data_IF_319547401194
#
_entry.id   IF_319547401194
#
_cell.length_a   1.000
_cell.length_b   1.000
_cell.length_c   1.000
_cell.angle_alpha   90.00
_cell.angle_beta   90.00
_cell.angle_gamma   90.00
#
_symmetry.space_group_name_H-M   'P 1'
#
loop_
_entity.id
_entity.type
_entity.pdbx_description
1 polymer ?
#
# COMPACT_ATOMS: atom_id res chain seq x y z
N UNK A 1 -17.15 -2.84 -8.76
CA UNK A 1 -15.48 -3.63 -8.70
C UNK A 1 -13.99 -3.13 -7.61
N UNK A 2 -13.30 -3.48 -7.31
CA UNK A 2 -12.16 -3.47 -6.13
C UNK A 2 -11.81 -2.40 -6.79
N UNK A 3 -10.86 -1.38 -6.05
CA UNK A 3 -9.82 -0.17 -6.98
C UNK A 3 -8.24 -0.77 -5.85
N UNK A 4 -7.76 -0.90 -6.76
CA UNK A 4 -6.50 -0.94 -5.80
C UNK A 4 -5.32 0.11 -5.99
N UNK A 5 -5.43 0.85 -5.00
CA UNK A 5 -4.37 1.98 -5.78
C UNK A 5 -2.65 1.76 -4.88
N UNK A 6 -1.97 1.94 -5.48
CA UNK A 6 -0.53 1.10 -5.57
C UNK A 6 0.03 2.54 -5.19
N UNK A 7 0.75 3.05 -4.10
CA UNK A 7 1.95 3.78 -3.72
C UNK A 7 2.49 3.88 -2.51
N UNK A 8 3.80 4.46 -2.79
CA UNK A 8 5.25 4.45 -2.13
C UNK A 8 4.64 5.43 -0.64
N UNK A 9 3.93 6.16 -0.69
CA UNK A 9 4.41 7.01 0.42
C UNK A 9 3.01 7.22 1.27
N UNK A 10 3.03 7.68 2.73
CA UNK A 10 2.06 7.51 3.87
C UNK A 10 1.13 8.28 3.13
N UNK A 11 0.99 9.69 2.27
CA UNK A 11 0.06 10.29 1.79
C UNK A 11 -0.87 9.50 0.66
N UNK A 12 -0.13 8.51 0.00
CA UNK A 12 -0.64 7.76 -0.88
C UNK A 12 -2.14 6.62 0.07
N UNK A 13 -1.63 6.41 1.22
CA UNK A 13 -2.25 5.43 1.97
C UNK A 13 -3.64 6.65 2.55
N UNK A 14 -3.44 7.59 2.71
CA UNK A 14 -4.45 8.47 3.15
C UNK A 14 -5.50 9.09 2.25
N UNK A 15 -4.94 9.37 0.74
CA UNK A 15 -5.52 9.47 -0.33
C UNK A 15 -7.02 7.87 -0.06
N UNK A 16 -6.24 6.80 0.03
CA UNK A 16 -6.91 5.29 -0.26
C UNK A 16 -8.21 5.37 0.94
N UNK A 17 -7.88 6.21 2.54
CA UNK A 17 -8.18 6.68 3.09
C UNK A 17 -9.80 7.15 3.44
N UNK A 18 -9.60 8.65 2.99
CA UNK A 18 -10.33 9.16 2.78
C UNK A 18 -11.45 8.93 1.18
N UNK A 19 -10.96 8.47 0.48
CA UNK A 19 -11.90 7.38 -0.62
C UNK A 19 -13.07 6.67 0.39
N UNK A 20 -12.21 5.78 1.18
CA UNK A 20 -13.34 4.83 1.96
C UNK A 20 -14.05 5.75 2.95
N UNK A 21 -13.71 6.37 3.40
CA UNK A 21 -14.97 7.79 4.03
C UNK A 21 -15.80 8.58 2.97
N UNK A 22 -15.16 9.02 1.65
CA UNK A 22 -16.06 9.63 1.05
C UNK A 22 -16.97 8.61 -0.05
N UNK A 23 -16.47 7.84 0.03
CA UNK A 23 -17.29 6.30 -0.77
C UNK A 23 -17.38 4.94 -0.57
N UNK A 24 -17.66 4.69 0.35
CA UNK A 24 -17.70 3.65 1.35
C UNK A 24 -18.52 2.27 0.54
N UNK A 25 -19.35 2.57 -0.43
CA UNK A 25 -20.04 1.84 -1.52
C UNK A 25 -18.75 0.80 -2.05
N UNK A 26 -18.05 1.58 -2.12
CA UNK A 26 -16.69 0.99 -2.67
C UNK A 26 -15.29 0.30 -2.21
N UNK A 27 -14.97 -0.94 -2.59
CA UNK A 27 -14.14 -1.63 -1.73
C UNK A 27 -12.23 -0.86 -2.38
N UNK A 28 -12.06 -0.15 -1.90
CA UNK A 28 -11.01 0.86 -1.62
C UNK A 28 -9.44 -0.18 -1.11
N UNK A 29 -8.54 -0.57 -1.90
CA UNK A 29 -7.37 -1.11 -1.27
C UNK A 29 -6.02 -0.88 -1.54
N UNK A 30 -5.13 -0.15 -0.57
CA UNK A 30 -4.38 0.49 -0.41
C UNK A 30 -2.76 -0.44 -0.53
N UNK A 31 -2.17 -0.40 -1.50
CA UNK A 31 -1.32 -1.48 -1.40
C UNK A 31 0.37 -0.31 -1.74
N UNK A 32 1.33 -1.01 -0.30
CA UNK A 32 1.81 0.06 -0.27
C UNK A 32 3.27 -0.67 -0.98
N UNK A 33 4.56 0.26 -1.77
CA UNK A 33 5.39 0.08 -2.27
C UNK A 33 6.91 0.47 -1.92
N UNK A 34 8.05 -0.26 -1.19
CA UNK A 34 9.14 0.42 -0.91
C UNK A 34 9.85 1.22 -1.51
N UNK A 35 9.97 2.22 -1.03
CA UNK A 35 10.84 2.95 -2.18
C UNK A 35 12.37 2.54 -2.36
N UNK A 36 13.24 2.86 -3.46
CA UNK A 36 14.69 2.22 -3.20
C UNK A 36 15.68 3.01 -2.24
N UNK A 37 15.13 3.85 -1.89
CA UNK A 37 15.87 4.78 -1.44
C UNK A 37 16.01 4.53 0.58
N UNK A 38 14.81 3.85 0.77
CA UNK A 38 14.18 3.48 2.33
C UNK A 38 15.08 1.64 2.19
N UNK A 39 15.40 0.90 1.17
CA UNK A 39 15.75 -0.17 1.12
C UNK A 39 17.02 -0.83 1.52
N UNK A 40 17.74 0.37 1.77
CA UNK A 40 19.60 0.33 2.12
C UNK A 40 19.59 -0.58 3.35
N UNK A 41 18.45 -0.82 4.18
CA UNK A 41 18.76 -1.53 5.32
C UNK A 41 17.67 -2.52 6.02
N UNK A 42 17.99 -3.15 6.46
CA UNK A 42 16.52 -4.26 6.90
C UNK A 42 15.81 -3.16 7.54
N UNK A 43 16.52 -2.38 9.06
CA UNK A 43 15.54 -1.77 9.73
C UNK A 43 14.99 -0.61 9.18
N UNK A 44 15.29 0.37 8.52
CA UNK A 44 15.02 0.96 7.35
C UNK A 44 13.80 0.49 6.49
N UNK A 45 13.72 -0.50 5.94
CA UNK A 45 12.95 -1.12 5.26
C UNK A 45 11.67 -1.55 5.92
N UNK A 46 11.97 -1.90 7.04
CA UNK A 46 10.73 -2.21 8.00
C UNK A 46 9.73 -1.58 8.87
N UNK A 47 10.59 -0.23 9.22
CA UNK A 47 10.16 0.98 9.42
C UNK A 47 9.35 1.38 8.81
N UNK A 48 9.91 2.00 7.53
CA UNK A 48 9.42 2.36 6.36
C UNK A 48 7.30 1.41 6.07
N UNK A 49 7.44 0.27 6.01
CA UNK A 49 6.52 -0.73 5.67
C UNK A 49 5.55 -0.91 7.22
N UNK A 50 5.90 -0.78 8.39
CA UNK A 50 5.55 -0.74 9.18
C UNK A 50 4.37 0.80 8.99
N UNK A 51 5.22 1.72 8.31
CA UNK A 51 4.48 3.22 8.61
C UNK A 51 3.69 3.50 7.45
N UNK A 52 3.59 2.80 6.09
CA UNK A 52 3.06 2.14 5.43
C UNK A 52 1.60 1.64 5.43
N UNK A 53 1.44 0.36 6.71
CA UNK A 53 0.98 -0.15 7.08
C UNK A 53 -0.23 0.55 8.25
N UNK A 54 0.44 1.12 8.99
CA UNK A 54 -0.19 1.50 10.34
C UNK A 54 -1.32 3.16 9.28
N UNK A 55 -0.70 3.77 8.11
CA UNK A 55 -1.28 4.48 7.45
C UNK A 55 -2.51 4.20 6.46
N UNK A 56 -2.47 2.63 6.10
CA UNK A 56 -3.65 1.90 5.75
C UNK A 56 -3.76 1.46 4.50
N UNK A 57 -2.15 0.60 4.22
CA UNK A 57 -1.58 -0.24 3.42
C UNK A 57 -2.30 -1.92 4.09
N UNK A 58 -3.05 -2.44 2.77
CA UNK A 58 -3.42 -3.69 3.09
C UNK A 58 -1.93 -4.40 3.00
N UNK A 59 -1.37 -4.46 2.18
CA UNK A 59 -0.25 -5.16 2.12
C UNK A 59 0.97 -4.48 1.48
N UNK A 60 2.01 -4.77 1.98
CA UNK A 60 3.53 -3.67 1.52
C UNK A 60 4.39 -4.40 0.47
N UNK A 61 4.48 -4.20 -0.78
CA UNK A 61 5.87 -4.97 -1.38
C UNK A 61 7.40 -4.17 -1.13
N UNK A 62 8.83 -5.18 -1.49
CA UNK A 62 9.64 -4.09 -2.06
C UNK A 62 10.09 -3.67 -3.05
N UNK A 63 8.99 -4.12 -4.10
CA UNK A 63 8.22 -3.78 -5.82
C UNK A 63 7.53 -3.83 -5.82
N UNK A 64 6.71 -3.14 -7.16
CA UNK A 64 5.78 -3.34 -7.84
C UNK A 64 5.40 -4.55 -8.53
N UNK A 65 6.69 -5.08 -8.98
CA UNK A 65 6.81 -6.60 -9.91
C UNK A 65 6.55 -7.79 -9.24
N UNK A 66 6.31 -7.16 -7.90
CA UNK A 66 5.73 -8.39 -6.50
C UNK A 66 4.34 -8.21 -6.58
N UNK A 67 3.27 -7.37 -6.82
CA UNK A 67 1.88 -7.06 -7.14
C UNK A 67 1.84 -7.93 -8.30
N UNK A 68 1.13 -9.49 -8.52
CA UNK A 68 0.87 -10.64 -9.22
C UNK A 68 -0.61 -10.18 -9.69
N UNK A 69 -1.27 -11.02 -10.49
CA UNK A 69 -2.56 -11.34 -10.70
C UNK A 69 -3.21 -12.36 -9.47
N UNK A 70 -2.27 -12.95 -8.82
CA UNK A 70 -2.63 -13.78 -7.51
C UNK A 70 -2.99 -12.93 -6.50
N UNK A 71 -2.18 -12.15 -6.28
CA UNK A 71 -2.08 -11.01 -5.39
C UNK A 71 -3.31 -10.43 -5.61
N UNK A 72 -3.16 -9.66 -6.29
CA UNK A 72 -4.56 -9.14 -6.97
C UNK A 72 -6.16 -9.63 -6.63
N UNK A 73 -5.89 -11.04 -6.49
CA UNK A 73 -7.01 -11.82 -7.04
C UNK A 73 -7.54 -12.21 -5.41
N UNK A 74 -6.48 -12.20 -4.52
CA UNK A 74 -6.68 -12.68 -3.03
C UNK A 74 -7.24 -11.68 -1.93
N UNK A 75 -7.33 -10.20 -2.60
CA UNK A 75 -7.86 -9.33 -2.05
C UNK A 75 -9.44 -8.98 -1.73
#
# INVERSE_FOLDING_TARGET
LPVIYVGDTVADMYTVNQARSLQPEGTWIGVGVLPPHVQETSERSEAYRQSLQQAGASLVFSNVEQLTPEEILSF
#
